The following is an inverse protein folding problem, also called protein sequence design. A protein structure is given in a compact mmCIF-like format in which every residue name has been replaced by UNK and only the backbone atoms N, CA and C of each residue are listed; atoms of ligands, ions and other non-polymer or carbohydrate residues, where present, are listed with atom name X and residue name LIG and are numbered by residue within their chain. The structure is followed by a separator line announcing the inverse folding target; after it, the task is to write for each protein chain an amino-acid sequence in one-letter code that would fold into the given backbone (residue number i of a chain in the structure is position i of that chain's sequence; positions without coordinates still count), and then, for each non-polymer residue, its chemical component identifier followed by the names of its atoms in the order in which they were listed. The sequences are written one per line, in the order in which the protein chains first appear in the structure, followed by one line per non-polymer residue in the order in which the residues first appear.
data_IF_916175189642
#
_entry.id   IF_916175189642
#
_cell.length_a   1.000
_cell.length_b   1.000
_cell.length_c   1.000
_cell.angle_alpha   90.00
_cell.angle_beta   90.00
_cell.angle_gamma   90.00
#
_symmetry.space_group_name_H-M   'P 1'
#
loop_
_entity.id
_entity.type
_entity.pdbx_description
1 polymer ?
#
# COMPACT_ATOMS: atom_id res chain seq x y z
N UNK A 1 19.75 39.61 -79.60
CA UNK A 1 19.77 40.68 -78.37
C UNK A 1 18.21 40.42 -78.05
N UNK A 2 17.75 39.95 -76.71
CA UNK A 2 16.28 38.95 -76.81
C UNK A 2 16.17 37.68 -77.02
N UNK A 3 16.04 37.11 -76.27
CA UNK A 3 14.83 36.51 -75.13
C UNK A 3 15.88 35.69 -74.22
N UNK A 4 15.77 36.28 -73.19
CA UNK A 4 15.35 35.33 -71.68
C UNK A 4 15.19 34.19 -71.84
N UNK A 5 16.10 33.12 -71.65
CA UNK A 5 16.41 32.30 -71.62
C UNK A 5 16.61 32.01 -69.72
N UNK A 6 15.12 32.67 -68.99
CA UNK A 6 14.95 32.46 -67.74
C UNK A 6 14.90 30.80 -67.58
N UNK A 7 15.81 30.30 -67.27
CA UNK A 7 16.15 29.01 -66.61
C UNK A 7 14.95 29.52 -65.25
N UNK A 8 13.69 29.46 -65.30
CA UNK A 8 12.83 29.38 -64.25
C UNK A 8 11.46 28.11 -64.93
N UNK A 9 12.16 26.76 -64.30
CA UNK A 9 11.33 25.81 -63.75
C UNK A 9 11.98 24.58 -63.02
N UNK A 10 13.59 24.39 -63.52
CA UNK A 10 14.16 23.41 -62.44
C UNK A 10 15.26 23.80 -61.48
N UNK A 11 14.93 24.48 -61.29
CA UNK A 11 16.03 25.20 -60.22
C UNK A 11 15.28 25.66 -58.93
N UNK A 12 14.73 25.34 -58.60
CA UNK A 12 13.73 25.29 -57.14
C UNK A 12 13.72 23.84 -56.71
N UNK A 13 14.77 22.74 -56.48
CA UNK A 13 15.41 22.91 -55.09
C UNK A 13 14.56 23.80 -53.89
N UNK A 14 13.42 23.66 -53.74
CA UNK A 14 12.41 23.88 -52.35
C UNK A 14 12.66 21.99 -52.51
N UNK A 15 13.38 21.59 -52.06
CA UNK A 15 13.30 21.36 -50.63
C UNK A 15 12.13 21.62 -49.73
N UNK A 16 11.38 20.12 -50.07
CA UNK A 16 10.50 20.31 -49.35
C UNK A 16 10.59 18.86 -48.14
N UNK A 17 11.40 19.44 -47.57
CA UNK A 17 11.48 18.61 -46.24
C UNK A 17 10.69 19.04 -45.22
N UNK A 18 9.58 19.94 -45.44
CA UNK A 18 8.83 20.59 -44.57
C UNK A 18 7.46 19.59 -44.38
N UNK A 19 7.85 18.28 -44.61
CA UNK A 19 7.04 17.11 -43.61
C UNK A 19 7.33 16.13 -42.94
N UNK A 20 9.47 16.67 -42.78
CA UNK A 20 9.44 15.87 -41.78
C UNK A 20 9.96 16.56 -40.53
N UNK A 21 9.29 17.67 -40.67
CA UNK A 21 9.76 19.38 -39.68
C UNK A 21 8.41 19.21 -38.80
N UNK A 22 7.17 18.42 -39.35
CA UNK A 22 5.31 18.67 -38.75
C UNK A 22 5.84 17.68 -37.38
N UNK A 23 6.22 16.78 -37.49
CA UNK A 23 6.77 15.19 -36.54
C UNK A 23 7.55 16.08 -35.58
N UNK A 24 8.32 16.78 -36.25
CA UNK A 24 9.22 18.18 -35.40
C UNK A 24 8.53 18.96 -34.58
N UNK A 25 7.07 18.88 -34.80
CA UNK A 25 6.27 19.94 -33.31
C UNK A 25 6.50 19.09 -32.22
N UNK A 26 7.49 19.28 -31.73
CA UNK A 26 8.15 18.60 -30.51
C UNK A 26 7.33 18.67 -29.50
N UNK A 27 6.39 17.73 -29.27
CA UNK A 27 6.22 17.86 -28.23
C UNK A 27 5.07 18.90 -27.45
N UNK A 28 3.82 19.50 -28.35
CA UNK A 28 3.44 20.51 -27.88
C UNK A 28 3.33 20.84 -25.99
N UNK A 29 3.70 21.84 -25.77
CA UNK A 29 3.65 22.54 -24.28
C UNK A 29 2.15 21.32 -23.46
N UNK A 30 1.24 21.45 -24.07
CA UNK A 30 0.02 20.63 -23.30
C UNK A 30 0.59 19.46 -23.51
N UNK A 31 0.83 18.44 -24.18
CA UNK A 31 1.63 17.03 -24.01
C UNK A 31 2.24 17.33 -22.65
N UNK A 32 3.02 18.23 -22.25
CA UNK A 32 4.02 18.05 -20.93
C UNK A 32 3.40 18.55 -20.09
N UNK A 33 2.40 19.41 -19.99
CA UNK A 33 1.45 18.82 -18.59
C UNK A 33 0.87 18.24 -18.37
N UNK A 34 0.03 17.38 -19.45
CA UNK A 34 -0.66 16.27 -19.33
C UNK A 34 0.13 15.07 -18.74
N UNK A 35 1.23 14.74 -19.67
CA UNK A 35 2.36 14.32 -18.94
C UNK A 35 2.79 13.93 -17.81
N UNK A 36 3.29 15.28 -16.95
CA UNK A 36 3.22 15.64 -16.28
C UNK A 36 2.31 15.54 -14.67
N UNK A 37 1.17 15.71 -15.25
CA UNK A 37 -0.14 15.88 -14.44
C UNK A 37 -0.28 13.99 -14.16
N UNK A 38 -0.26 13.45 -15.39
CA UNK A 38 -0.27 11.72 -14.86
C UNK A 38 1.16 11.11 -14.28
N UNK A 39 2.58 11.27 -14.40
CA UNK A 39 3.11 11.17 -13.48
C UNK A 39 3.11 11.85 -11.89
N UNK A 40 2.72 13.31 -11.76
CA UNK A 40 2.04 13.10 -10.79
C UNK A 40 0.93 12.65 -9.32
N UNK A 41 0.02 11.86 -10.53
CA UNK A 41 -0.77 11.33 -10.24
C UNK A 41 -0.11 9.60 -9.70
N UNK A 42 0.49 9.18 -11.24
CA UNK A 42 1.20 8.22 -10.29
C UNK A 42 1.67 8.17 -8.92
N UNK A 43 2.83 9.39 -9.09
CA UNK A 43 3.55 9.33 -7.93
C UNK A 43 2.76 9.22 -6.71
N UNK A 44 1.54 9.73 -6.76
CA UNK A 44 0.75 10.01 -5.32
C UNK A 44 0.53 9.49 -4.94
N UNK A 45 -0.91 8.03 -6.31
CA UNK A 45 -1.26 7.18 -6.22
C UNK A 45 -0.01 5.87 -5.00
N UNK A 46 1.28 5.98 -5.54
CA UNK A 46 2.41 4.92 -4.97
C UNK A 46 2.79 5.65 -3.35
N UNK A 47 3.21 6.15 -3.31
CA UNK A 47 2.67 7.47 -2.33
C UNK A 47 1.87 6.77 -0.62
N UNK A 48 0.83 7.41 -1.56
CA UNK A 48 -0.31 6.83 -0.63
C UNK A 48 -0.61 5.26 -0.13
N UNK A 49 -0.22 4.55 -1.09
CA UNK A 49 -0.37 3.10 -1.57
C UNK A 49 0.64 2.44 -0.47
N UNK A 50 1.88 3.31 -0.14
CA UNK A 50 2.77 2.64 0.49
C UNK A 50 2.61 3.56 2.04
N UNK A 51 2.19 4.59 2.75
CA UNK A 51 2.12 5.47 3.61
C UNK A 51 0.84 5.23 4.17
N UNK A 52 -0.04 4.43 3.64
CA UNK A 52 -1.84 3.85 4.38
C UNK A 52 -1.54 2.85 4.84
N UNK A 53 -1.47 2.89 6.62
CA UNK A 53 -1.70 1.59 7.20
C UNK A 53 -2.88 1.40 8.01
N UNK A 54 -3.35 0.22 7.39
CA UNK A 54 -4.75 -0.44 8.03
C UNK A 54 -4.62 -0.45 9.16
N UNK A 55 -5.44 -0.58 10.26
CA UNK A 55 -5.33 -0.48 11.59
C UNK A 55 -6.27 -2.19 11.43
N UNK A 56 -5.23 -3.30 11.78
CA UNK A 56 -5.92 -4.52 11.76
C UNK A 56 -5.68 -4.98 12.62
N UNK A 57 -7.21 -5.85 13.18
CA UNK A 57 -7.37 -6.51 14.45
C UNK A 57 -7.40 -8.24 14.45
N UNK A 58 -6.32 -8.61 15.38
CA UNK A 58 -6.75 -10.18 15.52
C UNK A 58 -7.65 -10.49 16.51
N UNK A 59 -9.60 -11.28 16.31
CA UNK A 59 -10.19 -11.19 16.91
C UNK A 59 -9.96 -12.56 17.72
N UNK A 60 -10.43 -12.68 19.07
CA UNK A 60 -10.30 -14.11 19.79
C UNK A 60 -10.68 -14.07 20.68
N UNK A 61 -11.04 -14.97 21.87
CA UNK A 61 -11.48 -15.27 23.37
C UNK A 61 -10.57 -15.74 23.78
N UNK A 62 -10.54 -15.08 25.36
CA UNK A 62 -8.92 -15.51 26.37
C UNK A 62 -10.02 -15.50 27.77
N UNK A 63 -8.86 -16.24 28.06
CA UNK A 63 -9.35 -16.99 29.51
C UNK A 63 -8.59 -15.66 30.74
N UNK A 64 -9.58 -15.43 31.58
CA UNK A 64 -8.30 -14.54 32.70
C UNK A 64 -8.24 -15.48 33.79
N UNK A 65 -7.41 -15.58 33.89
CA UNK A 65 -6.96 -17.02 35.43
C UNK A 65 -5.50 -16.43 35.90
N UNK A 66 -5.97 -16.14 37.53
CA UNK A 66 -4.93 -15.61 38.20
C UNK A 66 -4.06 -14.15 37.77
N UNK A 67 -4.74 -13.58 37.00
CA UNK A 67 -4.34 -12.18 36.28
C UNK A 67 -3.50 -12.36 35.22
N UNK A 68 -3.39 -13.87 34.78
CA UNK A 68 -3.29 -14.06 33.48
C UNK A 68 -4.28 -14.12 32.18
N UNK A 69 -3.92 -12.93 31.23
CA UNK A 69 -5.14 -13.57 29.77
C UNK A 69 -4.42 -14.10 28.81
N UNK A 70 -5.03 -15.30 28.58
CA UNK A 70 -4.67 -16.52 28.06
C UNK A 70 -5.60 -16.38 26.66
N UNK A 71 -5.07 -15.54 25.44
CA UNK A 71 -6.05 -15.67 24.73
C UNK A 71 -5.92 -16.77 23.31
N UNK A 72 -6.45 -17.08 22.64
CA UNK A 72 -6.77 -18.20 21.26
C UNK A 72 -7.72 -17.15 20.57
N UNK A 73 -7.08 -17.34 19.72
CA UNK A 73 -7.27 -16.32 18.53
C UNK A 73 -8.23 -16.87 17.59
N UNK A 74 -9.22 -17.11 17.07
CA UNK A 74 -10.61 -17.13 16.48
C UNK A 74 -9.64 -17.66 14.31
N UNK A 75 -8.98 -16.57 13.95
CA UNK A 75 -7.74 -16.99 13.13
C UNK A 75 -6.43 -17.78 13.08
N UNK A 76 -6.08 -18.56 12.90
CA UNK A 76 -4.97 -18.92 12.66
C UNK A 76 -3.88 -18.11 12.28
N UNK A 77 -4.63 -17.41 10.88
CA UNK A 77 -3.82 -16.75 9.76
C UNK A 77 -3.41 -15.16 10.14
N UNK A 78 -4.64 -14.35 10.91
CA UNK A 78 -4.40 -13.38 11.17
C UNK A 78 -3.72 -13.25 12.47
N UNK A 79 -4.06 -14.26 13.17
CA UNK A 79 -2.61 -14.60 14.73
C UNK A 79 -1.54 -14.73 13.73
N UNK A 80 -0.98 -14.90 13.16
CA UNK A 80 0.58 -15.46 12.32
C UNK A 80 0.82 -13.83 12.47
N UNK A 81 0.38 -12.55 12.45
CA UNK A 81 0.61 -11.09 12.33
C UNK A 81 0.53 -11.09 13.69
N UNK A 82 0.05 -11.21 14.75
CA UNK A 82 0.65 -10.79 15.94
C UNK A 82 1.46 -11.17 16.34
N UNK A 83 2.53 -9.64 17.04
CA UNK A 83 3.59 -9.72 18.07
C UNK A 83 3.74 -9.51 19.30
N UNK A 84 4.83 -9.70 19.99
CA UNK A 84 5.27 -9.59 21.30
C UNK A 84 4.79 -7.56 21.58
N UNK A 85 3.93 -7.44 22.28
CA UNK A 85 4.21 -5.91 22.64
C UNK A 85 3.15 -5.50 21.75
N UNK A 86 2.14 -5.84 21.07
CA UNK A 86 1.05 -5.11 20.46
C UNK A 86 -0.31 -5.27 21.39
N UNK A 87 -1.12 -4.29 21.29
CA UNK A 87 -2.42 -3.85 22.57
C UNK A 87 -3.32 -5.10 22.05
N UNK A 88 -2.94 -5.54 23.17
CA UNK A 88 -4.46 -6.35 23.29
C UNK A 88 -5.63 -5.54 24.55
N UNK A 89 -7.14 -5.62 23.32
CA UNK A 89 -8.21 -4.76 24.00
C UNK A 89 -8.85 -5.90 24.73
N UNK A 90 -9.24 -5.70 25.58
CA UNK A 90 -10.47 -6.73 26.40
C UNK A 90 -11.21 -5.57 27.14
N UNK A 91 -12.65 -5.72 26.99
CA UNK A 91 -13.96 -4.24 27.42
C UNK A 91 -12.49 -2.71 27.28
N UNK A 92 -12.86 -2.01 28.63
CA UNK A 92 -11.86 -0.79 28.66
C UNK A 92 -10.30 -1.11 29.55
N UNK A 93 -10.09 -2.19 29.40
CA UNK A 93 -8.52 -2.64 29.51
C UNK A 93 -7.71 -2.56 27.98
N UNK A 94 -6.63 -1.97 28.52
CA UNK A 94 -5.22 -2.30 27.30
C UNK A 94 -4.12 -2.71 27.84
N UNK A 95 -4.24 -4.23 27.60
CA UNK A 95 -3.02 -4.83 27.74
C UNK A 95 -1.86 -5.08 26.76
N UNK A 96 -0.42 -5.19 27.12
CA UNK A 96 0.55 -5.79 25.59
C UNK A 96 0.44 -7.20 26.18
N UNK A 97 0.29 -7.62 24.83
CA UNK A 97 0.97 -8.91 24.83
C UNK A 97 1.86 -9.00 25.17
N UNK A 98 2.20 -10.38 26.25
CA UNK A 98 3.50 -10.53 26.97
C UNK A 98 4.92 -11.91 25.78
N UNK A 99 3.60 -12.87 25.61
CA UNK A 99 4.21 -13.79 25.33
C UNK A 99 3.74 -14.64 24.17
N UNK A 100 3.83 -14.65 22.97
CA UNK A 100 3.02 -15.53 21.79
C UNK A 100 3.83 -17.03 21.96
N UNK A 101 3.07 -18.51 21.64
CA UNK A 101 3.03 -19.68 21.38
C UNK A 101 2.69 -20.22 20.11
N UNK A 102 3.05 -21.23 20.07
CA UNK A 102 1.94 -21.93 19.02
C UNK A 102 1.85 -23.40 19.33
N UNK A 103 0.73 -23.55 19.44
CA UNK A 103 -0.19 -25.07 20.15
C UNK A 103 0.49 -26.21 19.00
N UNK A 104 0.18 -27.40 19.54
CA UNK A 104 0.87 -28.69 18.42
C UNK A 104 0.19 -28.80 17.41
N UNK A 105 -1.09 -28.05 17.08
CA UNK A 105 -1.91 -28.08 16.32
C UNK A 105 -2.62 -26.87 15.17
N UNK A 106 -0.82 -26.03 15.32
CA UNK A 106 -0.84 -25.01 14.84
C UNK A 106 -1.31 -23.28 15.34
N UNK A 107 -2.93 -23.70 16.33
CA UNK A 107 -2.83 -22.39 16.81
C UNK A 107 -2.27 -21.89 17.67
N UNK A 108 -2.12 -20.32 17.36
CA UNK A 108 -1.27 -19.36 18.14
C UNK A 108 -1.81 -19.07 19.20
N UNK A 109 -1.37 -18.59 20.36
CA UNK A 109 -1.69 -18.31 21.89
C UNK A 109 -1.00 -17.06 21.78
N UNK A 110 -1.43 -16.25 22.33
CA UNK A 110 -1.36 -15.30 23.24
C UNK A 110 -1.11 -15.02 24.92
N UNK A 111 0.05 -14.64 25.68
CA UNK A 111 -0.56 -14.28 26.90
C UNK A 111 -0.27 -12.63 27.15
N UNK A 112 -1.05 -12.47 27.84
CA UNK A 112 -1.28 -10.90 28.34
C UNK A 112 -1.63 -10.90 30.18
N UNK A 113 -0.92 -9.78 30.73
CA UNK A 113 -0.79 -9.92 31.84
C UNK A 113 -2.48 -8.53 32.16
N UNK A 114 -4.00 -9.24 32.57
CA UNK A 114 -4.84 -8.17 33.35
C UNK A 114 -5.22 -8.78 34.72
N UNK A 115 -5.30 -7.65 35.49
CA UNK A 115 -5.87 -7.77 36.39
C UNK A 115 -7.60 -8.05 36.51
N UNK A 116 -8.12 -9.14 35.99
CA UNK A 116 -9.35 -8.84 35.45
C UNK A 116 -9.91 -10.49 36.32
N UNK A 117 -11.08 -10.32 37.02
CA UNK A 117 -11.41 -11.51 37.13
C UNK A 117 -11.66 -12.95 36.29
N UNK A 118 -11.25 -13.79 37.28
CA UNK A 118 -11.59 -14.82 36.44
C UNK A 118 -12.29 -15.26 35.73
N UNK A 119 -12.62 -15.73 34.45
CA UNK A 119 -13.43 -15.41 33.66
C UNK A 119 -13.08 -15.52 31.80
N UNK A 120 -14.18 -15.85 31.30
CA UNK A 120 -13.72 -15.71 29.59
C UNK A 120 -14.54 -14.55 29.28
N UNK A 121 -13.45 -14.21 28.37
CA UNK A 121 -13.72 -12.22 27.88
C UNK A 121 -13.40 -12.83 26.31
N UNK A 122 -14.42 -11.61 25.61
CA UNK A 122 -13.96 -11.42 24.00
C UNK A 122 -12.59 -10.19 23.91
N UNK A 123 -11.68 -10.74 23.13
CA UNK A 123 -10.68 -9.78 23.14
C UNK A 123 -10.14 -9.64 21.56
N UNK A 124 -9.61 -8.22 21.54
CA UNK A 124 -9.24 -7.74 20.06
C UNK A 124 -7.78 -7.40 20.15
N UNK A 125 -6.77 -8.03 20.02
CA UNK A 125 -5.62 -7.49 19.26
C UNK A 125 -5.06 -6.80 18.30
N UNK A 126 -4.80 -5.65 18.61
CA UNK A 126 -4.35 -4.92 17.10
C UNK A 126 -2.73 -4.78 16.77
N UNK A 127 -3.00 -5.05 15.32
CA UNK A 127 -1.80 -4.97 15.04
C UNK A 127 -1.61 -3.84 13.51
N UNK A 128 -0.32 -3.73 13.34
CA UNK A 128 -0.34 -2.94 12.49
C UNK A 128 -0.01 -3.37 11.18
N UNK A 129 -0.97 -3.59 10.23
CA UNK A 129 -1.00 -4.39 8.89
C UNK A 129 -0.18 -3.04 7.88
N UNK A 130 1.33 -3.02 7.33
CA UNK A 130 1.93 -1.73 6.34
C UNK A 130 1.53 -1.71 4.76
N UNK A 131 0.69 -2.60 4.46
CA UNK A 131 0.71 -3.18 3.40
C UNK A 131 -0.57 -3.45 2.37
N UNK A 132 -1.22 -1.62 1.75
CA UNK A 132 -1.93 -1.70 0.45
C UNK A 132 -1.36 -2.73 -0.48
N UNK A 133 -0.23 -2.40 -0.77
CA UNK A 133 0.36 -3.21 -1.64
C UNK A 133 0.96 -4.46 -2.28
N UNK A 134 0.72 -5.44 -0.61
CA UNK A 134 1.31 -6.30 -0.49
C UNK A 134 -0.95 -7.18 -0.19
N UNK A 135 -1.20 -6.52 -0.17
CA UNK A 135 -3.15 -6.85 -0.40
C UNK A 135 -3.23 -7.17 -1.78
N UNK A 136 -2.43 -6.50 -2.46
CA UNK A 136 -2.92 -6.52 -3.84
C UNK A 136 -2.04 -7.72 -4.73
N UNK A 137 -1.27 -8.12 -3.98
CA UNK A 137 -0.57 -9.21 -4.85
C UNK A 137 -0.16 -10.44 -4.05
N UNK A 138 -1.55 -10.67 -3.32
CA UNK A 138 -1.32 -12.11 -2.19
C UNK A 138 -3.00 -12.82 -2.50
#
# INVERSE_FOLDING_TARGET
MEEQIFRKKSLDRLSSPEQLNDYLHVTSPGIWIVLGAVIFLLISIFVWSSFTTIESYAAGDAVAENGVLMITFDDPQTAANVETGMAVTVGDLHTPVLTLGKNADGSVFATANADLPNGTYRVKVGYRQTQVIKMLFN
#
